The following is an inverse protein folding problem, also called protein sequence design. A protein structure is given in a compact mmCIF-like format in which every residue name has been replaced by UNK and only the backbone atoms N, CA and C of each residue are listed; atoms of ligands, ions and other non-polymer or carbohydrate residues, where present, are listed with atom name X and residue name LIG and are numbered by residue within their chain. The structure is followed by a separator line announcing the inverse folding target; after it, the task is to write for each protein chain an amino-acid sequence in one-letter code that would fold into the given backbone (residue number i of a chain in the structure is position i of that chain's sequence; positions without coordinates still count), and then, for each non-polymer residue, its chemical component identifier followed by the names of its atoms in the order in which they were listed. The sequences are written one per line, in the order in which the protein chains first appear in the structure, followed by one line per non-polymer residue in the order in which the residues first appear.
data_IF_142471415045
#
_entry.id   IF_142471415045
#
_cell.length_a   1.000
_cell.length_b   1.000
_cell.length_c   1.000
_cell.angle_alpha   90.00
_cell.angle_beta   90.00
_cell.angle_gamma   90.00
#
_symmetry.space_group_name_H-M   'P 1'
#
loop_
_entity.id
_entity.type
_entity.pdbx_description
1 polymer ?
#
# COMPACT_ATOMS: atom_id res chain seq x y z
N UNK A 1 -2.90 -8.50 9.62
CA UNK A 1 -1.78 -8.81 9.85
C UNK A 1 -1.42 -7.61 10.89
N UNK A 2 -0.43 -6.05 10.58
CA UNK A 2 -0.43 -5.41 10.79
C UNK A 2 -1.87 -4.27 11.80
N UNK A 3 -2.97 -4.78 11.69
CA UNK A 3 -4.23 -4.37 11.84
C UNK A 3 -4.45 -5.06 13.22
N UNK A 4 -3.96 -6.67 13.32
CA UNK A 4 -4.38 -7.39 14.12
C UNK A 4 -3.52 -7.24 15.45
N UNK A 5 -2.47 -7.24 15.15
CA UNK A 5 -1.85 -6.39 15.92
C UNK A 5 -1.59 -5.14 16.75
N UNK A 6 -2.51 -4.11 16.12
CA UNK A 6 -3.10 -2.80 17.05
C UNK A 6 -4.31 -3.09 17.60
N UNK A 7 -5.12 -4.14 17.04
CA UNK A 7 -6.13 -4.71 18.20
C UNK A 7 -5.38 -5.14 19.42
N UNK A 8 -4.50 -5.81 20.01
CA UNK A 8 -4.01 -6.53 20.56
C UNK A 8 -3.67 -5.81 21.67
N UNK A 9 -2.94 -4.66 21.17
CA UNK A 9 -2.49 -3.62 21.96
C UNK A 9 -3.56 -2.53 22.66
N UNK A 10 -4.31 -2.55 22.00
CA UNK A 10 -5.00 -1.77 22.55
C UNK A 10 -6.13 -2.33 23.81
N UNK A 11 -6.38 -3.67 23.50
CA UNK A 11 -6.78 -4.93 24.08
C UNK A 11 -6.08 -4.92 25.79
N UNK A 12 -4.45 -4.61 25.46
CA UNK A 12 -3.56 -4.11 26.42
C UNK A 12 -3.60 -2.92 27.06
N UNK A 13 -4.45 -2.01 26.96
CA UNK A 13 -4.36 -0.45 27.16
C UNK A 13 -3.33 0.09 26.41
N UNK A 14 -2.95 -0.23 25.63
CA UNK A 14 -1.53 0.41 24.95
C UNK A 14 -2.25 1.18 23.72
N UNK A 15 -1.39 2.20 23.18
CA UNK A 15 -1.85 2.68 21.88
C UNK A 15 -1.01 2.56 20.71
N UNK A 16 -1.43 1.66 19.77
CA UNK A 16 -1.11 1.32 18.65
C UNK A 16 -0.12 2.10 17.71
N UNK A 17 0.70 2.23 17.04
CA UNK A 17 1.46 3.08 16.11
C UNK A 17 0.18 3.46 14.70
N UNK A 18 0.27 4.38 13.79
CA UNK A 18 -0.82 4.40 13.28
C UNK A 18 -1.24 3.76 12.05
N UNK A 19 -0.18 3.37 12.24
CA UNK A 19 -0.41 2.14 10.87
C UNK A 19 -1.29 1.54 11.24
N UNK A 20 -1.27 0.91 12.61
CA UNK A 20 -2.15 -0.53 13.55
C UNK A 20 -3.01 0.38 13.60
N UNK A 21 -3.32 1.23 13.81
CA UNK A 21 -4.85 1.31 14.46
C UNK A 21 -5.98 2.03 13.09
N UNK A 22 -6.78 1.09 13.41
CA UNK A 22 -7.87 1.04 12.24
C UNK A 22 -8.89 1.93 12.10
N UNK A 23 -8.66 2.72 13.51
CA UNK A 23 -9.42 4.59 13.51
C UNK A 23 -8.97 5.72 12.51
N UNK A 24 -7.68 4.97 12.73
CA UNK A 24 -6.75 5.97 11.82
C UNK A 24 -6.18 5.84 10.29
N UNK A 25 -6.98 4.65 9.57
CA UNK A 25 -7.13 3.97 8.10
C UNK A 25 -7.26 4.73 7.07
N UNK A 26 -8.22 5.98 7.44
CA UNK A 26 -8.59 7.10 6.65
C UNK A 26 -6.52 8.04 6.33
N UNK A 27 -5.78 8.02 6.84
CA UNK A 27 -4.46 8.26 6.86
C UNK A 27 -3.66 7.15 6.12
N UNK A 28 -4.10 5.97 5.31
CA UNK A 28 -3.58 5.17 4.88
C UNK A 28 -2.94 5.95 3.16
N UNK A 29 -4.02 6.11 2.76
CA UNK A 29 -3.65 6.79 1.33
C UNK A 29 -1.99 7.65 1.31
N UNK A 30 -1.96 8.64 2.19
CA UNK A 30 -0.97 9.79 2.39
C UNK A 30 0.45 9.00 3.25
N UNK A 31 0.08 7.71 4.06
CA UNK A 31 1.14 7.23 4.31
C UNK A 31 1.82 6.12 3.47
N UNK A 32 0.65 6.18 2.52
CA UNK A 32 1.08 4.94 1.12
C UNK A 32 2.20 5.61 0.09
N UNK A 33 1.74 7.00 0.18
CA UNK A 33 2.04 8.29 -1.09
C UNK A 33 4.21 8.12 -0.16
N UNK A 34 3.75 8.48 0.98
CA UNK A 34 5.44 8.89 1.73
C UNK A 34 5.77 6.99 1.51
N UNK A 35 5.95 5.83 1.48
CA UNK A 35 6.49 5.03 1.51
C UNK A 35 7.35 4.64 0.24
N UNK A 36 5.82 5.42 -0.94
CA UNK A 36 6.80 4.94 -2.09
C UNK A 36 7.88 5.92 -2.46
N UNK A 37 7.92 7.23 -1.90
CA UNK A 37 8.83 8.27 -2.37
C UNK A 37 10.01 8.23 -1.50
N UNK A 38 10.07 7.65 -0.20
CA UNK A 38 11.03 7.17 0.34
C UNK A 38 11.50 6.47 0.43
N UNK A 39 11.00 4.92 0.11
CA UNK A 39 11.74 3.71 0.06
C UNK A 39 11.75 2.74 -0.89
N UNK A 40 10.61 2.76 -1.86
CA UNK A 40 10.15 1.88 -2.60
C UNK A 40 10.96 2.15 -4.32
N UNK A 41 10.77 3.38 -4.72
CA UNK A 41 10.99 4.30 -5.90
C UNK A 41 12.39 4.28 -5.52
N UNK A 42 13.16 4.75 -4.60
CA UNK A 42 14.69 4.79 -4.79
C UNK A 42 15.01 3.04 -4.50
N UNK A 43 14.44 2.36 -4.33
CA UNK A 43 14.69 1.12 -4.41
C UNK A 43 14.91 0.43 -5.70
N UNK A 44 13.60 0.46 -6.51
CA UNK A 44 13.40 0.15 -8.22
C UNK A 44 13.97 1.09 -8.60
N UNK A 45 14.35 2.19 -8.87
CA UNK A 45 15.41 3.06 -9.89
C UNK A 45 16.86 2.19 -9.49
N UNK A 46 17.26 1.81 -8.38
CA UNK A 46 18.29 0.89 -8.36
C UNK A 46 18.12 -0.59 -8.67
N UNK A 47 17.59 -0.96 -9.01
CA UNK A 47 17.26 -2.18 -9.05
C UNK A 47 17.22 -2.18 -10.91
N UNK A 48 16.46 -0.96 -11.28
CA UNK A 48 16.39 -1.10 -12.92
C UNK A 48 17.76 -0.55 -13.21
N UNK A 49 18.60 -0.28 -12.61
CA UNK A 49 20.09 0.56 -12.90
C UNK A 49 21.04 -0.62 -12.98
N UNK A 50 20.59 -1.80 -12.35
CA UNK A 50 21.02 -3.24 -12.56
C UNK A 50 20.85 -4.11 -13.28
N UNK A 51 19.82 -3.49 -13.37
CA UNK A 51 18.53 -4.86 -14.09
C UNK A 51 17.94 -3.84 -14.93
N UNK A 52 17.92 -3.41 -16.34
CA UNK A 52 16.91 -2.87 -17.09
C UNK A 52 16.16 -3.45 -17.44
N UNK A 53 16.16 -4.92 -17.14
CA UNK A 53 14.29 -5.74 -17.94
C UNK A 53 13.75 -5.12 -16.96
N UNK A 54 13.54 -5.54 -15.83
CA UNK A 54 12.72 -4.96 -15.13
C UNK A 54 12.29 -3.30 -14.84
N UNK A 55 12.17 -2.85 -15.54
CA UNK A 55 12.04 -1.13 -16.24
C UNK A 55 9.87 -1.04 -15.69
N UNK A 56 9.46 -2.38 -16.09
CA UNK A 56 7.99 -2.54 -15.93
C UNK A 56 7.57 -2.57 -15.07
N UNK A 57 8.48 -2.81 -13.70
CA UNK A 57 8.12 -2.80 -12.71
C UNK A 57 8.02 -1.15 -12.09
N UNK A 58 9.46 -0.76 -12.14
CA UNK A 58 8.88 0.48 -11.75
C UNK A 58 7.68 1.46 -12.46
N UNK A 59 7.44 1.06 -14.19
CA UNK A 59 6.83 1.98 -14.28
C UNK A 59 5.00 1.51 -13.67
N UNK A 60 5.16 0.10 -12.87
CA UNK A 60 3.85 -0.33 -12.03
C UNK A 60 3.69 0.46 -10.82
N UNK A 61 5.18 0.60 -10.55
CA UNK A 61 5.15 1.40 -9.12
C UNK A 61 5.10 2.97 -8.88
N UNK A 62 5.48 3.37 -10.33
CA UNK A 62 4.94 5.09 -10.15
C UNK A 62 3.50 4.88 -10.05
N UNK A 63 2.49 4.61 -11.53
CA UNK A 63 1.44 4.08 -11.53
C UNK A 63 0.48 3.96 -10.51
N UNK A 64 1.02 3.04 -9.67
CA UNK A 64 0.52 2.82 -8.12
C UNK A 64 0.79 4.25 -7.34
N UNK A 65 1.51 4.62 -7.33
CA UNK A 65 1.58 5.79 -6.54
C UNK A 65 1.09 6.91 -7.04
N UNK A 66 0.81 6.83 -8.27
CA UNK A 66 -0.05 8.08 -8.89
C UNK A 66 -1.50 7.81 -8.13
N UNK A 67 -2.15 6.70 -8.02
CA UNK A 67 -3.23 5.86 -7.40
C UNK A 67 -3.37 6.60 -6.03
N UNK A 68 -2.39 5.97 -5.56
CA UNK A 68 -2.15 7.07 -4.01
C UNK A 68 -2.03 7.89 -4.02
N UNK A 69 -1.92 8.83 -4.67
CA UNK A 69 -1.67 10.71 -4.32
C UNK A 69 -3.17 10.80 -4.73
N UNK A 70 -3.55 10.22 -6.10
CA UNK A 70 -4.88 10.75 -6.52
C UNK A 70 -6.22 10.43 -5.13
N UNK A 71 -6.00 9.27 -4.45
CA UNK A 71 -6.74 8.99 -3.02
C UNK A 71 -6.15 10.23 -2.42
N UNK A 72 -5.19 10.51 -1.88
CA UNK A 72 -4.80 11.46 -0.72
C UNK A 72 -4.99 12.81 -1.31
N UNK A 73 -5.05 12.57 -2.42
CA UNK A 73 -5.84 14.53 -2.37
C UNK A 73 -7.38 14.64 -2.13
N UNK A 74 -7.98 13.24 -2.09
CA UNK A 74 -9.65 13.44 -1.78
C UNK A 74 -9.75 14.08 -0.52
N UNK A 75 -11.23 14.53 0.31
CA UNK A 75 -11.84 15.30 1.63
C UNK A 75 -11.86 13.86 2.21
N UNK A 76 -11.21 14.43 3.45
CA UNK A 76 -11.85 13.59 4.54
C UNK A 76 -12.66 12.33 4.50
N UNK A 77 -13.99 12.77 4.59
CA UNK A 77 -15.37 11.50 4.02
C UNK A 77 -15.12 10.77 3.05
N UNK A 78 -14.23 11.57 1.69
CA UNK A 78 -14.39 10.14 0.42
C UNK A 78 -12.98 9.52 1.02
N UNK A 79 -11.80 9.54 1.35
CA UNK A 79 -10.79 8.82 1.89
C UNK A 79 -11.05 7.83 2.69
N UNK A 80 -12.00 8.34 4.05
CA UNK A 80 -12.81 6.97 4.86
C UNK A 80 -13.46 6.31 3.44
N UNK A 81 -14.64 6.90 2.80
CA UNK A 81 -15.00 5.71 2.16
C UNK A 81 -13.75 4.85 1.13
N UNK A 82 -13.08 5.38 0.16
CA UNK A 82 -12.74 4.49 -0.63
C UNK A 82 -11.46 3.89 0.27
N UNK A 83 -10.91 4.09 1.30
CA UNK A 83 -9.92 3.05 2.33
C UNK A 83 -11.04 1.73 2.40
N UNK A 84 -12.15 1.93 3.11
CA UNK A 84 -13.17 1.09 3.33
C UNK A 84 -12.97 0.25 2.09
N UNK A 85 -13.40 0.65 1.15
CA UNK A 85 -13.63 -0.31 0.06
C UNK A 85 -12.54 -1.06 -0.61
N UNK A 86 -11.41 -0.31 -0.74
CA UNK A 86 -9.98 -1.07 -0.60
C UNK A 86 -9.15 -2.13 0.22
N UNK A 87 -10.12 -1.98 1.70
CA UNK A 87 -9.61 -2.81 2.68
C UNK A 87 -11.10 -4.09 2.60
N UNK A 88 -11.91 -3.63 1.99
CA UNK A 88 -13.11 -5.15 1.88
C UNK A 88 -12.56 -5.53 0.85
N UNK A 89 -11.93 -5.03 -0.75
CA UNK A 89 -11.90 -6.05 -1.55
C UNK A 89 -10.86 -6.61 -1.52
N UNK A 90 -9.99 -6.55 -0.27
CA UNK A 90 -8.50 -7.63 -0.28
C UNK A 90 -8.41 -8.92 -0.95
N UNK A 91 -8.04 -9.47 -2.02
CA UNK A 91 -7.98 -10.58 -2.78
C UNK A 91 -6.80 -11.57 -1.66
N UNK A 92 -7.49 -12.35 -1.40
CA UNK A 92 -6.32 -13.59 -1.06
C UNK A 92 -5.43 -13.83 -2.18
N UNK A 93 -3.91 -12.96 -1.72
CA UNK A 93 -2.61 -13.41 -2.05
C UNK A 93 -2.17 -14.75 -2.77
N UNK A 94 -3.43 -15.69 -3.38
CA UNK A 94 -3.88 -17.18 -4.01
C UNK A 94 -3.69 -17.00 -5.29
N UNK A 95 -4.47 -15.81 -5.82
CA UNK A 95 -4.89 -16.06 -7.22
C UNK A 95 -3.79 -15.31 -8.46
N UNK A 96 -3.02 -14.64 -8.07
CA UNK A 96 -2.25 -14.12 -9.38
C UNK A 96 -0.64 -15.22 -9.67
N UNK A 97 -0.95 -16.21 -9.53
CA UNK A 97 0.06 -17.03 -10.30
C UNK A 97 -0.65 -18.29 -10.66
N UNK A 98 -0.75 -17.62 -12.14
CA UNK A 98 -0.87 -19.19 -12.85
C UNK A 98 -0.50 -18.63 -14.55
N UNK A 99 0.00 -18.76 -14.67
CA UNK A 99 0.48 -19.23 -16.54
C UNK A 99 0.68 -18.48 -17.24
N UNK A 100 1.81 -17.52 -17.52
CA UNK A 100 2.22 -17.17 -18.53
C UNK A 100 4.08 -17.63 -18.66
N UNK A 101 4.16 -18.72 -18.79
CA UNK A 101 5.52 -19.31 -19.47
C UNK A 101 4.98 -20.47 -20.29
N UNK A 102 4.77 -20.18 -21.51
CA UNK A 102 4.46 -21.49 -22.61
C UNK A 102 6.20 -21.22 -23.19
N UNK A 103 7.02 -22.20 -23.57
CA UNK A 103 8.10 -21.95 -24.55
C UNK A 103 6.97 -21.84 -26.22
#
# INVERSE_FOLDING_TARGET
MLAFQGDEEKQQGLKPVQLMDRDLSHLLPDDQVGFYKAICLPCFEVVVRAIPTQHPMLEQALKNMAKWSELAALSLEEKKEAVSEILRHRPSAASQNSSTVSL
#
